data_IF_776995224892
#
_entry.id   IF_776995224892
#
_cell.length_a   1.000
_cell.length_b   1.000
_cell.length_c   1.000
_cell.angle_alpha   90.00
_cell.angle_beta   90.00
_cell.angle_gamma   90.00
#
_symmetry.space_group_name_H-M   'P 1'
#
loop_
_entity.id
_entity.type
_entity.pdbx_description
1 polymer ?
#
# COMPACT_ATOMS: atom_id res chain seq x y z
N UNK A 1 -51.96 3.78 -38.99
CA UNK A 1 -51.33 3.86 -37.53
C UNK A 1 -50.80 2.68 -37.16
N UNK A 2 -50.72 1.73 -37.27
CA UNK A 2 -49.64 0.52 -36.60
C UNK A 2 -48.58 0.15 -37.39
N UNK A 3 -48.38 0.38 -38.70
CA UNK A 3 -46.97 0.48 -39.34
C UNK A 3 -46.56 1.56 -38.80
N UNK A 4 -46.91 2.64 -38.95
CA UNK A 4 -45.97 3.92 -38.73
C UNK A 4 -45.44 3.25 -37.06
N UNK A 5 -45.89 3.07 -36.29
CA UNK A 5 -45.53 3.15 -34.69
C UNK A 5 -44.12 1.62 -34.98
N UNK A 6 -44.43 0.64 -35.83
CA UNK A 6 -43.35 -0.23 -36.19
C UNK A 6 -42.23 0.38 -36.60
N UNK A 7 -42.35 1.18 -37.96
CA UNK A 7 -41.07 1.79 -38.24
C UNK A 7 -40.17 2.48 -37.50
N UNK A 8 -40.86 3.06 -36.47
CA UNK A 8 -39.85 4.29 -35.48
C UNK A 8 -39.24 3.57 -34.47
N UNK A 9 -40.01 2.28 -33.90
CA UNK A 9 -39.49 1.12 -33.15
C UNK A 9 -38.36 0.65 -33.38
N UNK A 10 -38.57 0.10 -34.78
CA UNK A 10 -37.69 -0.40 -35.36
C UNK A 10 -36.29 0.08 -35.89
N UNK A 11 -36.56 1.78 -36.33
CA UNK A 11 -35.14 2.72 -36.57
C UNK A 11 -34.46 2.92 -34.70
N UNK A 12 -35.23 3.31 -33.84
CA UNK A 12 -34.65 3.66 -32.37
C UNK A 12 -34.08 2.43 -32.41
N UNK A 13 -34.28 0.76 -32.27
CA UNK A 13 -33.51 -0.40 -32.02
C UNK A 13 -32.33 -0.32 -33.03
N UNK A 14 -32.22 -0.14 -33.95
CA UNK A 14 -31.34 0.07 -34.68
C UNK A 14 -30.22 1.26 -34.34
N UNK A 15 -30.71 2.33 -34.12
CA UNK A 15 -29.56 3.31 -33.24
C UNK A 15 -29.24 3.12 -32.08
N UNK A 16 -30.05 2.19 -31.77
CA UNK A 16 -28.87 1.60 -30.17
C UNK A 16 -28.03 0.28 -30.05
N UNK A 17 -28.57 -0.65 -31.56
CA UNK A 17 -27.69 -1.43 -31.61
C UNK A 17 -26.02 -1.15 -31.98
N UNK A 18 -26.47 0.18 -33.48
CA UNK A 18 -25.00 1.02 -33.44
C UNK A 18 -24.31 1.73 -32.31
N UNK A 19 -24.87 2.00 -32.02
CA UNK A 19 -24.12 2.80 -30.56
C UNK A 19 -23.70 1.97 -29.76
N UNK A 20 -24.04 0.24 -28.88
CA UNK A 20 -23.86 -0.21 -28.70
C UNK A 20 -22.40 -1.04 -29.43
N UNK A 21 -22.47 -1.22 -30.60
CA UNK A 21 -21.10 -1.96 -30.78
C UNK A 21 -20.47 -0.92 -31.53
N UNK A 22 -20.38 0.57 -31.29
CA UNK A 22 -19.72 1.69 -31.41
C UNK A 22 -18.88 1.50 -30.37
N UNK A 23 -19.43 1.63 -29.50
CA UNK A 23 -19.03 1.90 -27.34
C UNK A 23 -18.15 0.46 -27.28
N UNK A 24 -18.82 -0.70 -27.60
CA UNK A 24 -17.85 -1.95 -27.69
C UNK A 24 -16.53 -2.46 -28.45
N UNK A 25 -16.28 -1.36 -29.47
CA UNK A 25 -15.76 -1.17 -30.61
C UNK A 25 -14.54 -0.46 -30.15
N UNK A 26 -14.46 0.70 -29.32
CA UNK A 26 -14.09 1.60 -29.16
C UNK A 26 -13.11 1.42 -27.37
N UNK A 27 -14.10 0.30 -26.46
CA UNK A 27 -13.67 -0.14 -25.14
C UNK A 27 -12.68 -1.11 -25.75
N UNK A 28 -12.90 -2.08 -26.60
CA UNK A 28 -11.82 -2.94 -27.11
C UNK A 28 -10.68 -2.89 -28.14
N UNK A 29 -10.15 -1.12 -28.58
CA UNK A 29 -9.68 -0.76 -28.82
C UNK A 29 -8.97 0.14 -28.02
N UNK A 30 -9.30 0.28 -26.94
CA UNK A 30 -8.63 0.76 -25.63
C UNK A 30 -8.32 -0.34 -24.77
N UNK A 31 -8.84 -1.28 -24.44
CA UNK A 31 -8.25 -2.52 -24.09
C UNK A 31 -6.99 -2.42 -24.92
N UNK A 32 -6.83 -2.72 -26.10
CA UNK A 32 -5.84 -3.35 -27.17
C UNK A 32 -4.17 -2.31 -26.66
N UNK A 33 -4.56 -1.06 -26.39
CA UNK A 33 -3.34 0.16 -26.23
C UNK A 33 -3.15 -0.03 -24.96
N UNK A 34 -3.78 -0.63 -23.90
CA UNK A 34 -3.38 -0.61 -22.63
C UNK A 34 -2.58 -1.58 -22.55
N UNK A 35 -3.08 -3.03 -23.50
CA UNK A 35 -2.23 -4.37 -23.48
C UNK A 35 -0.66 -4.21 -24.15
N UNK A 36 -0.84 -3.34 -25.21
CA UNK A 36 0.58 -3.06 -25.84
C UNK A 36 1.46 -2.14 -24.79
N UNK A 37 1.18 -0.96 -24.06
CA UNK A 37 1.84 -0.10 -23.49
C UNK A 37 2.17 -1.05 -22.40
N UNK A 38 1.55 -2.04 -21.77
CA UNK A 38 1.71 -3.14 -20.35
C UNK A 38 3.15 -3.71 -21.25
N UNK A 39 2.83 -4.31 -22.17
CA UNK A 39 3.99 -5.51 -22.92
C UNK A 39 5.18 -4.62 -23.25
N UNK A 40 5.11 -3.30 -23.63
CA UNK A 40 6.15 -2.25 -23.58
C UNK A 40 6.54 -2.20 -22.64
N UNK A 41 6.08 -1.49 -21.69
CA UNK A 41 6.54 -1.70 -20.16
C UNK A 41 7.01 -2.59 -19.76
N UNK A 42 6.82 -3.74 -19.79
CA UNK A 42 7.22 -5.35 -18.96
C UNK A 42 9.20 -5.43 -19.95
N UNK A 43 8.97 -5.06 -21.51
CA UNK A 43 10.22 -5.66 -22.02
C UNK A 43 11.55 -4.00 -21.89
N UNK A 44 10.77 -2.79 -21.39
CA UNK A 44 11.87 -1.98 -21.33
C UNK A 44 12.49 -2.05 -19.50
N UNK A 45 11.47 -2.81 -18.37
CA UNK A 45 11.68 -3.41 -17.56
C UNK A 45 13.01 -4.41 -17.15
N UNK A 46 12.64 -5.61 -18.28
CA UNK A 46 12.91 -6.61 -18.10
C UNK A 46 14.56 -6.23 -18.86
N UNK A 47 14.66 -4.99 -19.98
CA UNK A 47 16.15 -4.32 -20.46
C UNK A 47 16.81 -4.05 -19.48
N UNK A 48 16.29 -3.08 -18.85
CA UNK A 48 16.87 -2.43 -17.41
C UNK A 48 17.37 -3.37 -16.46
N UNK A 49 16.49 -4.98 -16.07
CA UNK A 49 17.08 -5.26 -15.39
C UNK A 49 18.12 -6.28 -15.54
N UNK A 50 18.28 -6.46 -17.25
CA UNK A 50 19.16 -7.27 -18.13
C UNK A 50 20.80 -6.30 -17.84
N UNK A 51 20.08 -5.04 -18.26
CA UNK A 51 21.43 -3.97 -18.06
C UNK A 51 22.12 -3.88 -16.34
N UNK A 52 21.41 -3.75 -15.62
CA UNK A 52 21.72 -3.83 -14.14
C UNK A 52 22.54 -5.05 -13.64
N UNK A 53 21.65 -6.36 -14.04
CA UNK A 53 22.10 -7.50 -13.76
C UNK A 53 24.13 -7.51 -14.64
N UNK A 54 24.46 -6.61 -15.73
CA UNK A 54 25.02 -6.92 -16.48
C UNK A 54 26.31 -5.96 -15.99
N UNK A 55 26.31 -5.11 -15.49
CA UNK A 55 26.65 -3.87 -14.34
C UNK A 55 27.24 -4.19 -12.78
N UNK A 56 26.17 -5.14 -11.96
CA UNK A 56 26.41 -5.91 -11.08
C UNK A 56 28.09 -6.99 -11.52
N UNK A 57 27.61 -7.61 -12.97
CA UNK A 57 28.92 -8.52 -12.99
C UNK A 57 30.20 -7.50 -13.03
N UNK A 58 29.93 -6.96 -13.90
CA UNK A 58 31.35 -6.07 -14.24
C UNK A 58 31.69 -5.57 -12.69
N UNK A 59 30.90 -5.14 -12.13
CA UNK A 59 31.53 -4.51 -10.43
C UNK A 59 32.01 -5.08 -9.66
N UNK A 60 31.27 -6.76 -9.53
CA UNK A 60 31.29 -7.64 -9.20
C UNK A 60 33.18 -8.26 -9.69
N UNK A 61 33.74 -8.34 -10.77
CA UNK A 61 34.47 -8.92 -11.35
C UNK A 61 35.96 -7.97 -10.89
N UNK A 62 35.52 -6.66 -10.78
CA UNK A 62 36.28 -5.15 -10.27
C UNK A 62 37.15 -4.94 -9.31
N UNK A 63 35.62 -5.89 -8.35
CA UNK A 63 36.00 -6.33 -6.82
C UNK A 63 36.96 -7.12 -6.16
N UNK A 64 36.76 -8.67 -7.40
CA UNK A 64 37.71 -9.49 -7.40
C UNK A 64 39.47 -9.18 -7.35
N UNK A 65 39.33 -8.34 -8.80
CA UNK A 65 40.81 -7.74 -8.72
C UNK A 65 41.35 -7.09 -7.38
N UNK A 66 40.60 -6.55 -6.51
CA UNK A 66 40.83 -5.39 -6.00
C UNK A 66 41.74 -6.05 -4.66
N UNK A 67 40.75 -7.19 -4.64
CA UNK A 67 40.85 -7.94 -3.10
C UNK A 67 41.82 -8.60 -2.84
N UNK A 68 42.51 -9.23 -4.14
CA UNK A 68 43.74 -9.75 -4.80
C UNK A 68 45.11 -8.67 -4.22
N UNK A 69 45.07 -7.59 -4.38
CA UNK A 69 45.72 -6.62 -4.10
C UNK A 69 45.78 -6.18 -2.64
N UNK A 70 45.07 -6.63 -1.80
CA UNK A 70 44.86 -6.08 -0.33
C UNK A 70 45.10 -7.10 0.42
N UNK A 71 45.41 -8.34 0.63
CA UNK A 71 45.69 -9.46 1.59
C UNK A 71 47.27 -8.82 2.18
N UNK A 72 48.07 -7.47 2.47
CA UNK A 72 49.31 -7.46 2.97
C UNK A 72 48.98 -6.02 3.93
N UNK A 73 48.69 -6.39 4.90
CA UNK A 73 48.96 -5.62 6.33
C UNK A 73 47.97 -5.74 7.28
N UNK A 74 48.79 -6.22 8.76
CA UNK A 74 47.85 -6.03 10.35
C UNK A 74 47.09 -5.29 10.36
N UNK A 75 46.30 -5.45 11.17
CA UNK A 75 46.56 -6.31 12.65
C UNK A 75 45.92 -5.28 13.48
N UNK A 76 45.11 -5.98 14.67
CA UNK A 76 44.77 -5.61 16.01
C UNK A 76 43.37 -4.93 16.28
N UNK A 77 42.74 -5.29 17.23
CA UNK A 77 41.22 -4.74 17.92
C UNK A 77 41.15 -3.85 18.74
N UNK A 78 40.37 -2.53 18.55
CA UNK A 78 39.51 -2.43 20.04
C UNK A 78 38.08 -2.26 20.22
N UNK A 79 37.26 -2.51 20.54
CA UNK A 79 35.47 -2.47 20.75
C UNK A 79 35.45 -1.59 21.86
N UNK A 80 34.54 -0.03 21.59
CA UNK A 80 33.44 -0.27 22.62
C UNK A 80 33.49 1.30 22.48
N UNK A 81 32.04 1.60 22.38
CA UNK A 81 31.67 3.26 22.91
C UNK A 81 30.81 4.08 21.36
N UNK A 82 30.98 3.83 20.03
CA UNK A 82 31.45 4.39 19.11
C UNK A 82 29.59 3.80 18.23
N UNK A 83 28.69 2.86 18.83
CA UNK A 83 27.88 2.40 17.78
C UNK A 83 26.16 3.28 18.44
N UNK A 84 26.13 4.19 18.92
CA UNK A 84 24.91 5.50 19.15
C UNK A 84 25.03 6.37 18.86
N UNK A 85 25.92 6.53 17.80
CA UNK A 85 26.69 8.62 17.62
C UNK A 85 27.02 7.78 16.13
N UNK A 86 27.22 6.86 15.39
CA UNK A 86 26.93 6.11 14.46
C UNK A 86 25.82 6.16 14.07
N UNK A 87 24.68 5.22 14.66
CA UNK A 87 23.60 5.35 13.79
C UNK A 87 22.56 6.50 13.56
N UNK A 88 22.74 7.33 14.42
CA UNK A 88 22.49 9.13 14.83
C UNK A 88 23.22 9.48 13.29
N UNK A 89 24.20 9.92 13.25
CA UNK A 89 25.23 10.47 12.21
C UNK A 89 24.49 9.46 10.66
N UNK A 90 24.54 8.16 10.40
CA UNK A 90 24.10 7.54 9.62
C UNK A 90 22.76 8.01 9.03
N UNK A 91 21.55 8.05 9.80
CA UNK A 91 20.03 8.37 9.71
C UNK A 91 20.10 9.80 9.48
N UNK A 92 20.99 11.02 9.72
CA UNK A 92 21.09 12.26 9.32
C UNK A 92 21.95 12.30 8.01
N UNK A 93 22.77 11.29 7.42
CA UNK A 93 23.52 11.42 6.19
C UNK A 93 22.73 10.55 5.20
N UNK A 94 21.57 10.07 5.88
CA UNK A 94 20.65 8.79 4.47
C UNK A 94 19.14 10.37 4.25
N UNK A 95 19.01 10.70 5.08
CA UNK A 95 17.97 11.98 5.00
C UNK A 95 18.31 13.31 4.24
N UNK A 96 19.35 13.54 4.65
CA UNK A 96 20.50 14.38 3.19
C UNK A 96 20.43 13.80 1.91
N UNK A 97 20.60 12.63 2.03
CA UNK A 97 20.91 11.81 0.81
C UNK A 97 19.71 11.54 -0.08
N UNK A 98 18.74 11.20 0.70
CA UNK A 98 17.20 11.28 0.48
C UNK A 98 16.72 12.31 -0.67
N UNK A 99 17.39 13.69 0.14
CA UNK A 99 16.83 15.08 -0.21
C UNK A 99 17.88 15.40 -1.56
N UNK A 100 19.07 14.79 -1.82
CA UNK A 100 19.83 14.94 -2.55
C UNK A 100 19.51 14.15 -4.00
N UNK A 101 19.27 12.93 -3.96
CA UNK A 101 18.31 11.41 -4.88
C UNK A 101 17.00 12.61 -5.44
N UNK A 102 16.56 13.25 -4.56
CA UNK A 102 15.36 13.87 -5.14
C UNK A 102 15.40 15.28 -5.87
N UNK A 103 16.46 15.63 -5.52
CA UNK A 103 17.10 16.82 -6.83
C UNK A 103 17.95 16.49 -7.76
N UNK A 104 18.94 16.08 -7.69
CA UNK A 104 19.69 15.41 -8.47
C UNK A 104 19.84 14.06 -9.07
N UNK A 105 19.05 12.95 -9.05
CA UNK A 105 18.79 12.15 -9.68
C UNK A 105 19.53 10.85 -8.92
N UNK A 106 19.34 9.67 -9.11
CA UNK A 106 20.23 8.61 -9.20
C UNK A 106 21.28 8.37 -9.48
N UNK A 107 21.72 8.63 -10.87
CA UNK A 107 22.18 8.74 -11.68
C UNK A 107 23.62 9.55 -11.75
N UNK A 108 23.37 10.55 -11.14
CA UNK A 108 24.73 11.70 -10.78
C UNK A 108 25.14 10.99 -9.36
N UNK A 109 24.49 10.21 -8.61
CA UNK A 109 25.64 10.06 -7.25
C UNK A 109 25.99 8.89 -7.61
N UNK A 110 25.31 7.87 -8.40
CA UNK A 110 26.43 6.60 -9.07
C UNK A 110 28.03 7.06 -9.77
N UNK A 111 27.25 8.48 -10.26
CA UNK A 111 28.95 9.09 -11.13
C UNK A 111 29.67 9.41 -9.81
N UNK A 112 29.38 9.31 -8.80
CA UNK A 112 30.41 10.00 -7.79
C UNK A 112 31.48 8.97 -7.36
N UNK A 113 32.58 9.38 -7.88
CA UNK A 113 33.74 8.37 -7.33
C UNK A 113 33.58 8.05 -6.04
N UNK A 114 33.19 8.80 -5.51
CA UNK A 114 33.70 8.72 -4.20
C UNK A 114 32.31 7.98 -2.71
N UNK A 115 31.63 7.44 -3.54
CA UNK A 115 30.24 7.40 -2.70
C UNK A 115 30.60 5.47 -2.31
N UNK A 116 30.01 5.19 -0.95
CA UNK A 116 30.51 3.98 -0.69
C UNK A 116 29.81 2.60 -1.75
N UNK A 117 30.15 1.71 -2.18
CA UNK A 117 28.91 0.80 -3.01
C UNK A 117 27.56 0.49 -2.54
N UNK A 118 28.20 -0.19 -0.90
CA UNK A 118 27.08 -0.16 0.06
C UNK A 118 26.01 0.64 0.03
N UNK A 119 26.33 1.87 0.55
CA UNK A 119 25.43 3.37 1.01
C UNK A 119 24.82 3.21 -0.47
N UNK A 120 25.08 3.27 -1.62
CA UNK A 120 24.46 3.47 -3.31
C UNK A 120 23.52 2.05 -3.41
N UNK A 121 24.08 0.62 -2.94
CA UNK A 121 22.93 -0.29 -3.37
C UNK A 121 21.78 0.10 -2.09
N UNK A 122 21.97 0.46 -0.50
CA UNK A 122 21.00 0.65 -0.24
C UNK A 122 20.07 2.07 -0.63
N UNK A 123 20.36 2.59 -0.68
CA UNK A 123 19.78 3.51 -1.98
C UNK A 123 19.05 3.10 -2.43
N UNK A 124 19.27 2.72 -3.98
CA UNK A 124 18.54 1.90 -4.83
C UNK A 124 17.90 0.88 -4.40
N UNK A 125 17.87 -0.11 -3.43
CA UNK A 125 17.14 -0.55 -2.55
C UNK A 125 15.97 -0.11 -2.33
N UNK A 126 16.15 1.13 -1.42
CA UNK A 126 15.10 1.78 -0.80
C UNK A 126 14.11 2.42 -1.99
N UNK A 127 14.95 3.42 -2.78
CA UNK A 127 14.32 3.71 -3.54
C UNK A 127 13.40 2.60 -4.50
N UNK A 128 13.60 1.61 -5.26
CA UNK A 128 12.74 0.74 -5.78
C UNK A 128 11.45 0.35 -4.76
N UNK A 129 11.70 0.02 -3.54
CA UNK A 129 10.95 -0.22 -2.73
C UNK A 129 9.90 0.27 -2.52
N UNK A 130 10.27 1.92 -2.33
CA UNK A 130 9.26 3.15 -2.79
C UNK A 130 8.63 3.45 -3.68
N UNK A 131 8.91 2.79 -5.12
CA UNK A 131 8.52 2.88 -6.09
C UNK A 131 7.94 2.06 -6.26
N UNK A 132 7.79 0.85 -5.47
CA UNK A 132 6.72 -0.34 -5.51
C UNK A 132 5.69 -0.05 -4.77
N UNK A 133 5.99 0.55 -2.92
CA UNK A 133 4.59 0.58 -2.83
C UNK A 133 3.79 1.83 -3.47
N UNK A 134 4.21 2.90 -3.84
CA UNK A 134 3.41 3.98 -4.88
C UNK A 134 2.81 3.17 -6.10
N UNK A 135 3.03 2.55 -6.22
CA UNK A 135 2.47 2.12 -7.83
C UNK A 135 1.61 0.86 -6.67
N UNK A 136 1.64 0.61 -5.81
CA UNK A 136 0.36 -0.86 -5.25
C UNK A 136 -0.63 0.21 -4.62
N UNK A 137 0.01 1.57 -4.12
CA UNK A 137 -1.13 2.55 -3.63
C UNK A 137 -1.94 3.45 -4.38
N UNK A 138 -0.95 3.42 -5.84
CA UNK A 138 -1.94 4.27 -6.66
C UNK A 138 -3.15 2.88 -7.09
N UNK A 139 -2.97 1.75 -7.63
CA UNK A 139 -3.69 0.82 -7.70
C UNK A 139 -4.65 0.52 -6.37
N UNK A 140 -4.83 0.48 -5.66
CA UNK A 140 -5.60 0.23 -4.32
C UNK A 140 -6.53 1.22 -4.35
N UNK A 141 -5.95 3.10 -4.44
CA UNK A 141 -6.31 4.25 -4.36
C UNK A 141 -7.72 4.19 -5.93
N UNK A 142 -7.13 3.48 -6.99
CA UNK A 142 -8.07 3.63 -7.99
C UNK A 142 -9.13 2.01 -7.75
N UNK A 143 -9.13 1.01 -7.27
CA UNK A 143 -9.79 0.54 -6.70
C UNK A 143 -11.12 1.02 -5.45
N UNK A 144 -10.78 1.99 -5.15
CA UNK A 144 -11.41 2.80 -4.19
C UNK A 144 -12.47 3.54 -4.71
N UNK A 145 -12.28 4.48 -6.16
CA UNK A 145 -12.99 4.61 -6.29
C UNK A 145 -13.61 4.30 -7.33
N UNK A 146 -13.41 3.05 -7.51
CA UNK A 146 -14.46 2.36 -8.54
C UNK A 146 -15.36 1.69 -7.60
N UNK A 147 -15.49 1.58 -6.32
CA UNK A 147 -16.28 0.98 -5.22
C UNK A 147 -17.12 1.94 -4.65
N UNK A 148 -16.69 3.01 -4.50
CA UNK A 148 -16.95 4.22 -4.54
C UNK A 148 -18.44 5.21 -5.30
N UNK A 149 -17.91 4.91 -6.64
CA UNK A 149 -18.33 4.94 -7.39
C UNK A 149 -19.33 3.75 -8.02
N UNK A 150 -19.81 2.74 -7.56
CA UNK A 150 -20.80 1.90 -7.82
C UNK A 150 -21.45 1.92 -6.08
N UNK A 151 -20.87 2.57 -5.57
CA UNK A 151 -22.18 2.11 -4.38
C UNK A 151 -23.05 3.88 -4.62
N UNK A 152 -22.11 4.98 -5.34
CA UNK A 152 -22.37 5.65 -5.48
C UNK A 152 -23.69 5.46 -6.27
N UNK A 153 -23.83 5.09 -7.29
CA UNK A 153 -24.73 4.21 -8.57
C UNK A 153 -25.68 3.48 -7.95
N UNK A 154 -25.47 2.56 -7.12
CA UNK A 154 -26.64 1.59 -6.58
C UNK A 154 -27.16 2.71 -4.97
N UNK A 155 -26.91 3.58 -4.29
CA UNK A 155 -27.57 3.90 -3.11
C UNK A 155 -27.56 5.32 -3.50
N UNK A 156 -27.09 6.41 -4.36
CA UNK A 156 -27.28 7.40 -4.23
C UNK A 156 -26.37 8.16 -3.37
N UNK A 157 -26.39 9.58 -3.76
CA UNK A 157 -26.20 10.40 -2.69
C UNK A 157 -26.00 10.52 -1.28
N UNK A 158 -26.99 9.91 -1.04
CA UNK A 158 -27.38 10.04 0.70
C UNK A 158 -26.54 9.28 1.36
N UNK A 159 -26.04 8.14 1.08
CA UNK A 159 -25.09 7.23 1.75
C UNK A 159 -23.88 8.52 1.62
N UNK A 160 -23.21 8.93 0.48
CA UNK A 160 -21.92 9.47 0.09
C UNK A 160 -22.33 10.53 1.38
N UNK A 161 -23.09 11.38 1.32
CA UNK A 161 -23.15 12.54 2.50
C UNK A 161 -22.87 11.76 3.65
N UNK A 162 -23.82 10.51 4.01
CA UNK A 162 -24.07 9.65 5.71
C UNK A 162 -22.19 9.49 5.47
N UNK A 163 -21.64 8.79 4.68
CA UNK A 163 -20.25 8.75 5.03
C UNK A 163 -19.64 9.50 5.40
N UNK A 164 -19.56 10.73 4.41
CA UNK A 164 -18.72 11.76 4.86
C UNK A 164 -18.75 12.70 6.09
N UNK A 165 -20.11 12.71 6.92
CA UNK A 165 -20.28 12.95 8.16
C UNK A 165 -20.23 11.90 9.20
N UNK A 166 -20.22 10.68 8.97
CA UNK A 166 -19.34 9.81 9.61
C UNK A 166 -18.15 9.59 9.98
N UNK A 167 -17.41 9.86 8.74
CA UNK A 167 -15.93 10.10 8.66
C UNK A 167 -15.40 11.07 9.89
N UNK A 168 -14.28 10.62 11.20
CA UNK A 168 -13.99 11.26 11.75
C UNK A 168 -12.63 12.30 11.05
N UNK A 169 -13.08 13.68 10.58
CA UNK A 169 -12.45 15.19 10.26
C UNK A 169 -11.00 15.18 10.50
N UNK A 170 -10.06 15.03 9.77
CA UNK A 170 -8.89 15.65 10.13
C UNK A 170 -8.58 16.99 10.91
N UNK A 171 -9.74 18.15 10.88
CA UNK A 171 -9.57 19.25 11.04
C UNK A 171 -11.06 19.47 12.59
N UNK A 172 -10.50 19.52 13.24
CA UNK A 172 -11.10 19.62 14.52
C UNK A 172 -12.62 21.11 14.48
N UNK A 173 -13.69 20.50 13.72
CA UNK A 173 -14.86 20.64 13.71
C UNK A 173 -16.17 20.09 13.36
N UNK A 174 -15.66 18.94 13.08
CA UNK A 174 -17.02 17.46 13.40
C UNK A 174 -17.19 17.27 14.71
N UNK A 175 -18.63 17.91 14.93
CA UNK A 175 -19.52 17.40 16.08
C UNK A 175 -18.79 15.86 16.70
N UNK A 176 -18.43 15.36 17.28
CA UNK A 176 -18.38 14.50 17.47
C UNK A 176 -19.37 13.52 17.71
N UNK A 177 -20.14 14.02 18.30
CA UNK A 177 -21.50 13.31 18.41
C UNK A 177 -22.45 13.18 16.93
N UNK A 178 -22.34 14.24 16.23
CA UNK A 178 -23.38 13.81 14.83
C UNK A 178 -22.39 13.00 14.39
N UNK A 179 -21.15 12.89 13.78
CA UNK A 179 -20.49 12.07 13.51
C UNK A 179 -20.48 10.71 14.02
N UNK A 180 -20.82 10.43 15.61
CA UNK A 180 -20.94 9.04 16.19
C UNK A 180 -22.32 8.70 15.06
N UNK A 181 -23.37 9.56 15.71
CA UNK A 181 -24.50 9.60 14.75
C UNK A 181 -24.87 9.40 13.40
N UNK A 182 -24.59 9.63 13.15
CA UNK A 182 -23.91 9.50 11.25
C UNK A 182 -23.65 7.98 10.85
N UNK A 183 -22.13 7.35 11.77
CA UNK A 183 -21.80 6.38 11.46
C UNK A 183 -22.89 5.33 12.03
N UNK A 184 -23.59 5.39 13.06
CA UNK A 184 -24.56 4.63 13.51
C UNK A 184 -25.55 4.28 12.56
N UNK A 185 -26.11 5.29 12.05
CA UNK A 185 -27.16 5.39 10.80
C UNK A 185 -26.86 4.92 9.71
N UNK A 186 -25.56 5.21 9.70
CA UNK A 186 -24.69 4.12 8.07
C UNK A 186 -24.51 2.87 7.99
N UNK A 187 -24.36 2.04 9.52
CA UNK A 187 -24.58 0.35 9.65
C UNK A 187 -25.97 -0.01 9.72
N UNK A 188 -26.84 1.16 10.10
CA UNK A 188 -28.45 0.80 9.96
C UNK A 188 -29.02 1.14 8.97
N UNK A 189 -28.56 1.87 7.74
CA UNK A 189 -29.23 1.58 6.54
C UNK A 189 -28.49 1.44 6.00
N UNK A 190 -27.42 1.11 5.58
CA UNK A 190 -26.57 0.38 4.57
C UNK A 190 -25.50 -0.74 5.03
N UNK A 191 -25.83 -1.39 5.59
CA UNK A 191 -24.89 -2.85 6.45
C UNK A 191 -23.86 -3.01 5.63
N UNK A 192 -24.17 -2.98 3.99
CA UNK A 192 -23.16 -4.11 3.04
C UNK A 192 -22.40 -2.75 1.74
N UNK A 193 -23.04 -1.43 2.57
CA UNK A 193 -21.93 -1.03 1.47
C UNK A 193 -20.88 -0.49 1.61
N UNK A 194 -19.77 0.08 0.60
CA UNK A 194 -18.55 -0.51 0.92
C UNK A 194 -17.96 0.82 1.57
N UNK A 195 -18.73 1.99 1.29
CA UNK A 195 -18.65 3.44 2.41
C UNK A 195 -18.81 3.18 3.68
N UNK A 196 -19.58 1.90 4.14
CA UNK A 196 -19.80 1.42 5.70
C UNK A 196 -18.64 1.07 6.03
N UNK A 197 -18.15 -0.31 5.34
CA UNK A 197 -16.79 -0.89 5.43
C UNK A 197 -15.77 0.11 5.39
N UNK A 198 -15.78 1.30 4.50
CA UNK A 198 -14.67 2.15 5.02
C UNK A 198 -14.71 3.35 6.18
N UNK A 199 -16.01 3.27 6.51
CA UNK A 199 -16.29 4.48 7.67
C UNK A 199 -15.42 3.52 8.43
N UNK A 200 -15.62 2.10 8.70
CA UNK A 200 -15.63 0.83 10.28
C UNK A 200 -14.25 0.73 10.27
N UNK A 201 -13.76 0.92 8.67
CA UNK A 201 -12.16 0.60 8.94
C UNK A 201 -11.51 1.66 9.22
N UNK A 202 -11.76 3.18 8.85
CA UNK A 202 -10.88 4.07 9.19
C UNK A 202 -11.33 4.51 10.78
N UNK A 203 -12.12 3.96 11.24
CA UNK A 203 -12.43 3.87 12.96
C UNK A 203 -11.48 3.19 13.79
N UNK A 204 -11.27 1.62 12.83
CA UNK A 204 -10.54 1.00 13.32
C UNK A 204 -8.96 1.39 13.24
N UNK A 205 -7.88 1.89 12.47
CA UNK A 205 -7.25 2.51 11.61
C UNK A 205 -6.59 3.70 12.76
N UNK A 206 -7.99 4.53 12.91
CA UNK A 206 -7.71 4.97 14.10
C UNK A 206 -7.58 5.53 15.36
N UNK A 207 -8.31 4.13 15.66
CA UNK A 207 -8.27 3.67 17.23
C UNK A 207 -6.85 3.34 17.26
N UNK A 208 -6.14 2.22 16.20
CA UNK A 208 -4.99 1.56 16.05
C UNK A 208 -3.80 3.08 16.26
N UNK A 209 -3.83 3.78 15.72
CA UNK A 209 -2.77 5.08 15.80
C UNK A 209 -2.71 5.75 17.12
N UNK A 210 -4.36 5.92 17.76
CA UNK A 210 -4.81 5.77 19.30
C UNK A 210 -4.52 4.96 19.78
N UNK A 211 -3.60 3.53 20.19
CA UNK A 211 -3.48 2.54 20.73
C UNK A 211 -4.42 2.18 21.59
N UNK A 212 -5.74 2.21 21.23
CA UNK A 212 -7.45 2.21 21.50
C UNK A 212 -7.37 0.39 21.30
N UNK A 213 -6.83 -0.78 22.23
CA UNK A 213 -6.89 -1.82 21.39
C UNK A 213 -8.01 -2.31 21.31
N UNK A 214 -9.08 -2.48 22.29
CA UNK A 214 -10.98 -2.60 22.53
C UNK A 214 -11.29 -2.15 21.55
N UNK A 215 -11.43 -0.28 21.23
CA UNK A 215 -12.25 -0.11 20.01
C UNK A 215 -11.36 -1.03 18.70
N UNK A 216 -10.21 -1.11 18.80
CA UNK A 216 -9.84 -1.82 17.22
C UNK A 216 -10.58 -2.93 17.13
N UNK A 217 -10.64 -3.90 17.78
CA UNK A 217 -11.10 -5.14 18.39
C UNK A 217 -12.42 -5.04 17.73
N UNK A 218 -13.56 -4.56 18.67
CA UNK A 218 -14.61 -3.92 18.13
C UNK A 218 -14.94 -3.73 16.15
N UNK A 219 -14.42 -2.98 15.56
CA UNK A 219 -13.97 -2.61 14.37
C UNK A 219 -13.36 -3.70 13.82
N UNK A 220 -12.78 -4.46 14.14
CA UNK A 220 -12.32 -5.91 13.62
C UNK A 220 -13.31 -6.91 13.77
N UNK A 221 -13.93 -7.01 14.06
CA UNK A 221 -15.55 -8.03 14.29
C UNK A 221 -16.02 -7.41 13.58
N UNK A 222 -16.39 -5.95 13.14
CA UNK A 222 -17.59 -5.50 12.38
C UNK A 222 -16.99 -5.58 10.95
N UNK A 223 -15.93 -5.53 10.78
CA UNK A 223 -15.42 -6.07 9.10
C UNK A 223 -14.75 -7.49 9.10
N UNK A 224 -14.42 -8.25 9.76
CA UNK A 224 -14.57 -9.93 9.79
C UNK A 224 -15.92 -10.06 9.97
N UNK A 225 -17.17 -9.82 9.94
CA UNK A 225 -17.86 -10.46 10.20
C UNK A 225 -19.00 -10.48 9.02
N UNK A 226 -18.76 -9.64 7.42
CA UNK A 226 -19.07 -9.18 6.73
C UNK A 226 -18.23 -9.50 5.36
N UNK A 227 -18.41 -10.18 4.63
CA UNK A 227 -17.86 -10.57 3.62
C UNK A 227 -17.39 -9.60 2.84
N UNK A 228 -18.34 -9.04 2.34
CA UNK A 228 -18.43 -7.50 1.48
C UNK A 228 -17.00 -6.27 1.89
N UNK A 229 -16.78 -6.83 2.77
CA UNK A 229 -15.76 -6.17 3.73
C UNK A 229 -14.48 -6.16 3.85
N UNK A 230 -13.48 -7.34 3.46
CA UNK A 230 -12.97 -8.18 3.25
C UNK A 230 -11.24 -7.21 2.16
N UNK A 231 -11.84 -6.61 1.32
CA UNK A 231 -11.06 -5.80 0.63
C UNK A 231 -11.17 -4.07 0.32
N UNK A 232 -11.91 -3.44 2.20
CA UNK A 232 -11.67 -2.47 1.97
C UNK A 232 -10.17 -1.90 1.99
N UNK A 233 -10.01 -0.74 0.78
CA UNK A 233 -9.60 0.44 1.01
C UNK A 233 -9.73 2.05 1.71
N UNK A 234 -8.46 2.41 2.44
CA UNK A 234 -8.85 3.67 2.87
C UNK A 234 -8.65 4.80 1.56
N UNK A 235 -9.29 6.17 1.96
CA UNK A 235 -8.46 7.23 0.88
C UNK A 235 -7.14 7.32 1.03
N UNK A 236 -6.37 6.80 1.80
CA UNK A 236 -4.40 7.06 1.65
C UNK A 236 -4.55 5.73 0.63
N UNK A 237 -4.81 4.74 0.36
CA UNK A 237 -4.35 3.49 -0.58
C UNK A 237 -4.02 2.70 0.76
N UNK A 238 -4.68 2.70 2.32
CA UNK A 238 -4.45 1.21 3.02
C UNK A 238 -5.31 0.30 2.97
N UNK A 239 -5.04 -1.20 3.03
CA UNK A 239 -5.97 -1.76 3.40
C UNK A 239 -6.17 -2.36 4.41
N UNK A 240 -7.60 -2.27 4.80
CA UNK A 240 -7.50 -2.02 6.17
C UNK A 240 -7.13 -3.13 7.02
N UNK A 241 -7.73 -4.51 6.51
CA UNK A 241 -7.60 -5.57 7.04
C UNK A 241 -6.41 -6.01 7.51
N UNK A 242 -5.17 -6.19 6.69
CA UNK A 242 -3.65 -6.40 7.18
C UNK A 242 -3.04 -5.55 8.39
N UNK A 243 -3.78 -4.60 8.46
CA UNK A 243 -3.38 -3.23 8.77
C UNK A 243 -3.84 -3.42 10.21
N UNK A 244 -5.06 -3.76 10.48
CA UNK A 244 -6.03 -3.86 11.82
C UNK A 244 -5.58 -5.28 12.12
N UNK A 245 -5.23 -6.51 11.46
CA UNK A 245 -4.54 -7.67 12.22
C UNK A 245 -3.56 -7.76 12.51
N UNK A 246 -2.81 -6.80 11.52
CA UNK A 246 -0.81 -6.74 12.26
C UNK A 246 -0.86 -5.94 13.60
N UNK A 247 -1.72 -4.80 13.71
CA UNK A 247 -1.70 -4.32 14.93
C UNK A 247 -2.21 -5.04 16.17
N UNK A 248 -3.51 -5.91 16.00
CA UNK A 248 -3.77 -6.54 16.68
C UNK A 248 -3.09 -7.35 17.31
N UNK A 249 -2.09 -8.25 16.68
CA UNK A 249 -1.62 -9.49 16.60
C UNK A 249 -0.07 -8.97 17.39
N UNK A 250 0.31 -8.03 17.50
CA UNK A 250 0.91 -7.01 18.40
C UNK A 250 1.03 -6.44 19.53
N UNK A 251 -0.54 -6.10 19.75
CA UNK A 251 -0.83 -5.82 20.79
C UNK A 251 -1.27 -7.05 21.66
N UNK A 252 -1.83 -8.67 21.05
CA UNK A 252 -1.80 -9.57 21.51
C UNK A 252 -0.44 -9.90 22.40
N UNK A 253 0.61 -10.28 21.40
CA UNK A 253 1.98 -10.72 21.73
C UNK A 253 2.23 -9.83 23.50
N UNK A 254 2.32 -8.51 23.15
CA UNK A 254 2.64 -7.87 24.13
C UNK A 254 1.79 -8.27 25.47
N UNK A 255 0.49 -8.65 25.20
CA UNK A 255 0.07 -9.05 26.65
C UNK A 255 -0.43 -10.50 26.91
N UNK A 256 0.63 -10.61 26.09
CA UNK A 256 0.60 -12.63 26.22
C UNK A 256 -0.23 -13.13 26.05
N UNK A 257 -0.38 -12.65 25.16
CA UNK A 257 -2.06 -13.51 24.14
C UNK A 257 -1.71 -14.06 23.16
N UNK A 258 -0.86 -15.16 22.98
CA UNK A 258 0.08 -16.22 22.11
C UNK A 258 -0.76 -16.87 21.13
N UNK A 259 -1.96 -17.14 21.85
CA UNK A 259 -2.71 -18.17 20.41
C UNK A 259 -3.86 -17.28 19.60
N UNK A 260 -4.15 -16.31 20.17
CA UNK A 260 -5.30 -15.42 19.46
C UNK A 260 -3.77 -14.67 18.60
N UNK A 261 -2.69 -13.85 19.00
CA UNK A 261 -1.73 -13.15 18.03
C UNK A 261 -1.49 -14.63 16.58
N UNK A 262 -0.99 -15.94 17.00
CA UNK A 262 -0.99 -16.89 16.16
C UNK A 262 -2.11 -17.16 15.24
N UNK A 263 -3.25 -17.35 15.53
CA UNK A 263 -4.34 -17.01 14.91
C UNK A 263 -4.28 -15.96 13.65
N UNK A 264 -3.71 -14.79 14.35
CA UNK A 264 -4.14 -13.25 13.12
C UNK A 264 -2.27 -13.33 12.27
N UNK A 265 -1.87 -14.03 12.94
CA UNK A 265 -0.03 -13.95 11.90
C UNK A 265 -0.75 -15.28 10.87
N UNK A 266 -1.26 -15.92 11.11
CA UNK A 266 -1.92 -17.63 9.86
C UNK A 266 -2.67 -16.73 9.32
N UNK A 267 -3.61 -15.68 9.10
CA UNK A 267 -4.57 -15.10 8.77
C UNK A 267 -4.02 -13.84 7.91
N UNK A 268 -3.00 -13.30 8.17
CA UNK A 268 -1.68 -12.34 7.50
C UNK A 268 -1.13 -13.30 6.11
N UNK A 269 -0.63 -14.51 7.22
CA UNK A 269 0.19 -15.27 5.92
C UNK A 269 -0.84 -15.63 4.57
N UNK A 270 -2.02 -16.10 5.35
CA UNK A 270 -2.86 -16.81 4.24
C UNK A 270 -4.08 -16.13 3.65
N UNK A 271 -3.89 -14.66 4.09
CA UNK A 271 -5.53 -14.20 3.21
C UNK A 271 -4.91 -12.77 2.71
N UNK A 272 -3.53 -12.41 3.09
CA UNK A 272 -2.80 -10.76 2.97
C UNK A 272 -1.61 -11.04 2.24
N UNK A 273 -1.25 -11.99 2.04
CA UNK A 273 0.73 -12.61 1.63
C UNK A 273 0.98 -10.98 0.76
N UNK A 274 0.43 -10.85 -0.45
CA UNK A 274 1.21 -9.14 -1.23
C UNK A 274 0.65 -8.55 -0.24
N UNK A 275 -0.32 -8.52 0.40
CA UNK A 275 -0.39 -6.90 1.48
C UNK A 275 1.13 -5.88 2.02
N UNK A 276 0.66 -4.54 2.22
CA UNK A 276 1.19 -3.77 2.78
C UNK A 276 1.04 -3.73 3.92
N UNK A 277 1.91 -3.24 5.03
CA UNK A 277 1.62 -2.76 6.21
C UNK A 277 2.14 -1.57 6.70
N UNK A 278 1.53 -0.55 7.16
CA UNK A 278 2.15 0.55 7.79
C UNK A 278 2.38 0.02 9.11
N UNK A 279 3.85 0.15 8.92
CA UNK A 279 4.60 -0.36 10.53
C UNK A 279 5.44 1.09 11.09
N UNK A 280 5.39 1.37 12.27
CA UNK A 280 5.79 2.29 12.82
C UNK A 280 7.18 1.72 14.18
N UNK A 281 8.27 1.82 13.14
CA UNK A 281 9.32 1.47 14.28
C UNK A 281 9.56 2.64 15.69
N UNK A 282 10.39 2.08 16.72
CA UNK A 282 10.69 3.28 17.59
C UNK A 282 11.92 3.78 17.35
N UNK A 283 12.04 5.19 17.26
CA UNK A 283 12.93 5.77 16.25
C UNK A 283 13.25 6.20 14.76
N UNK A 284 12.02 5.37 14.15
CA UNK A 284 12.21 5.41 12.60
C UNK A 284 11.22 6.45 12.29
N UNK A 285 10.97 6.93 11.12
CA UNK A 285 10.18 7.55 9.88
C UNK A 285 8.78 6.35 10.13
N UNK A 286 7.61 6.19 9.66
CA UNK A 286 6.53 5.75 9.14
C UNK A 286 7.60 5.05 7.79
N UNK A 287 7.08 3.50 8.15
CA UNK A 287 7.11 2.59 6.63
C UNK A 287 6.39 1.74 6.19
N UNK A 288 6.21 1.59 4.88
CA UNK A 288 5.52 0.44 4.77
C UNK A 288 6.69 -1.20 4.42
N UNK A 289 6.01 -2.23 4.68
CA UNK A 289 6.44 -3.28 4.70
C UNK A 289 4.77 -4.33 4.05
N UNK A 290 6.37 -5.23 3.01
CA UNK A 290 5.14 -6.36 3.19
C UNK A 290 4.89 -7.04 3.81
N UNK A 291 3.75 -8.12 3.71
CA UNK A 291 3.16 -8.85 5.24
C UNK A 291 4.07 -9.95 5.40
N UNK A 292 4.86 -10.32 4.72
CA UNK A 292 6.14 -11.08 4.64
C UNK A 292 7.26 -11.09 5.52
N UNK A 293 7.30 -9.61 5.52
CA UNK A 293 8.35 -9.03 6.43
C UNK A 293 7.80 -9.06 7.57
N UNK A 294 6.97 -8.38 7.96
CA UNK A 294 6.42 -8.35 9.02
C UNK A 294 5.39 -9.62 9.44
N UNK A 295 5.22 -10.56 9.21
CA UNK A 295 5.03 -12.51 9.65
C UNK A 295 6.93 -12.23 10.22
N UNK A 296 7.30 -12.37 9.86
CA UNK A 296 8.67 -12.59 9.68
C UNK A 296 9.70 -12.02 11.16
N UNK A 297 8.94 -10.54 11.22
CA UNK A 297 8.92 -10.07 12.85
C UNK A 297 8.53 -10.49 13.52
N UNK A 298 7.42 -11.33 13.13
CA UNK A 298 5.98 -11.13 14.55
C UNK A 298 6.72 -12.62 15.27
N UNK A 299 7.19 -13.86 14.62
CA UNK A 299 7.36 -14.66 14.90
C UNK A 299 8.72 -14.61 15.88
N UNK A 300 9.84 -13.88 15.55
CA UNK A 300 11.27 -13.50 16.13
C UNK A 300 10.58 -13.15 17.69
N UNK A 301 9.22 -11.74 17.82
CA UNK A 301 8.66 -12.16 19.10
C UNK A 301 7.79 -12.54 19.96
N UNK A 302 7.59 -13.55 19.36
CA UNK A 302 6.76 -14.89 19.52
C UNK A 302 7.87 -15.57 20.47
N UNK A 303 9.23 -16.13 19.89
CA UNK A 303 10.49 -16.68 20.30
C UNK A 303 11.40 -16.39 21.55
#
# INVERSE_FOLDING_TARGET
>A
MKYFTLIILGVFFSVIICAALFFSYSAYIASNRIEQNFTASLGELEQEVSRLKAQLATLKDQTEDNSAQKYSMTGNTVISKSQKDAVVKEGIAIRRLEKIVASTGLEQLAANQHMDPTILSEIYDEYADRKQVVQKQELLLEKNREFHKSDSAQYGEELMALYERARRGRRGGTDRQASDSAFAELIAKYPEAYATGMAIAERALISGFRRNTSEVEKYYDMLRDNENFSHIVTDRGIEAMPNVEYFLARQYLRRGNTDDALTLIDSLEKNYPDSLVFTRRSGSSQRWQPVSQVIANLHREVE
#
